data_IF_042875461053
#
_entry.id   IF_042875461053
#
_cell.length_a   1.000
_cell.length_b   1.000
_cell.length_c   1.000
_cell.angle_alpha   90.00
_cell.angle_beta   90.00
_cell.angle_gamma   90.00
#
_symmetry.space_group_name_H-M   'P 1'
#
loop_
_entity.id
_entity.type
_entity.pdbx_description
1 polymer ?
#
# COMPACT_ATOMS: atom_id res chain seq x y z
N UNK A 1 6.20 13.65 36.26
CA UNK A 1 4.46 14.72 35.86
C UNK A 1 4.04 13.45 36.45
N UNK A 2 2.58 14.20 37.03
CA UNK A 2 1.21 12.97 37.57
C UNK A 2 0.60 12.68 36.48
N UNK A 3 0.02 12.02 35.98
CA UNK A 3 -1.25 11.92 35.25
C UNK A 3 -3.10 12.61 35.54
N UNK A 4 -2.87 13.47 34.58
CA UNK A 4 -4.10 14.45 34.25
C UNK A 4 -4.37 14.62 33.13
N UNK A 5 -5.70 14.76 33.25
CA UNK A 5 -6.15 14.84 31.76
C UNK A 5 -5.75 16.15 30.82
N UNK A 6 -6.00 17.25 31.80
CA UNK A 6 -5.28 18.15 31.26
C UNK A 6 -3.14 17.90 30.88
N UNK A 7 -2.78 17.37 31.38
CA UNK A 7 -1.79 16.98 31.06
C UNK A 7 -1.41 16.08 29.52
N UNK A 8 -2.59 15.29 29.45
CA UNK A 8 -2.34 14.71 28.11
C UNK A 8 -3.06 15.67 27.23
N UNK A 9 -3.86 16.22 27.22
CA UNK A 9 -4.65 17.53 26.17
C UNK A 9 -3.17 18.52 25.98
N UNK A 10 -2.53 19.01 26.54
CA UNK A 10 -1.27 19.44 26.77
C UNK A 10 0.17 18.74 26.00
N UNK A 11 0.04 17.66 26.40
CA UNK A 11 1.09 17.00 25.53
C UNK A 11 0.62 16.79 23.95
N UNK A 12 -0.54 16.86 23.59
CA UNK A 12 -1.70 16.09 22.25
C UNK A 12 -1.42 17.40 21.96
N UNK A 13 -1.38 18.59 22.30
CA UNK A 13 -1.36 19.72 21.65
C UNK A 13 -0.30 20.59 21.35
N UNK A 14 0.61 20.25 22.09
CA UNK A 14 1.91 20.42 21.81
C UNK A 14 2.58 19.27 20.84
N UNK A 15 2.33 18.69 20.39
CA UNK A 15 2.96 17.34 19.46
C UNK A 15 3.37 18.28 18.08
N UNK A 16 4.14 17.44 17.30
CA UNK A 16 4.95 18.24 16.46
C UNK A 16 5.02 16.66 15.42
N UNK A 17 5.43 17.08 13.93
CA UNK A 17 5.53 15.91 13.51
C UNK A 17 7.01 15.50 13.53
N UNK A 18 8.27 16.28 14.21
CA UNK A 18 9.62 15.67 14.35
C UNK A 18 9.42 14.59 15.23
N UNK A 19 10.19 13.51 14.79
CA UNK A 19 10.33 12.28 15.49
C UNK A 19 10.82 12.42 17.17
N UNK A 20 11.21 13.29 17.79
CA UNK A 20 12.00 13.57 18.73
C UNK A 20 10.47 14.18 19.95
N UNK A 21 9.66 14.23 19.16
CA UNK A 21 8.60 15.18 19.66
C UNK A 21 7.54 13.95 20.23
N UNK A 22 7.21 13.55 18.78
CA UNK A 22 6.22 11.89 18.57
C UNK A 22 6.80 10.76 19.58
N UNK A 23 8.10 10.48 19.77
CA UNK A 23 9.01 9.82 20.85
C UNK A 23 8.49 9.83 22.31
N UNK A 24 8.73 10.87 22.33
CA UNK A 24 9.09 11.79 23.92
C UNK A 24 7.70 11.64 23.99
N UNK A 25 6.65 12.25 23.55
CA UNK A 25 4.83 12.39 23.73
C UNK A 25 4.77 10.70 24.28
N UNK A 26 5.03 9.78 23.59
CA UNK A 26 4.42 8.52 23.26
C UNK A 26 5.22 7.38 24.67
N UNK A 27 6.39 8.12 24.69
CA UNK A 27 7.08 7.52 26.06
C UNK A 27 6.55 7.89 27.58
N UNK A 28 6.06 9.07 27.38
CA UNK A 28 5.53 9.29 28.71
C UNK A 28 3.92 8.99 28.43
N UNK A 29 2.91 8.49 27.72
CA UNK A 29 1.86 8.07 27.63
C UNK A 29 2.03 6.73 27.84
N UNK A 30 3.51 5.75 27.10
CA UNK A 30 3.41 4.51 27.95
C UNK A 30 3.76 4.19 28.80
N UNK A 31 4.05 5.50 29.50
CA UNK A 31 4.33 5.22 31.00
C UNK A 31 3.48 5.17 32.28
N UNK A 32 1.99 5.70 31.83
CA UNK A 32 1.03 5.44 32.16
C UNK A 32 -0.30 5.18 31.61
N UNK A 33 0.54 3.57 31.42
CA UNK A 33 -1.08 2.62 30.84
C UNK A 33 -1.75 2.31 31.34
N UNK A 34 -1.69 2.38 32.38
CA UNK A 34 -2.98 2.11 33.46
C UNK A 34 -3.78 3.20 33.17
N UNK A 35 -4.17 4.23 32.03
CA UNK A 35 -4.65 5.03 31.52
C UNK A 35 -5.35 5.06 30.20
N UNK A 36 -4.95 3.85 29.65
CA UNK A 36 -4.75 3.79 28.31
C UNK A 36 -6.56 3.82 27.38
N UNK A 37 -7.05 3.69 28.31
CA UNK A 37 -8.71 3.70 27.75
C UNK A 37 -8.71 5.19 27.64
N UNK A 38 -9.03 5.98 28.79
CA UNK A 38 -8.52 7.15 29.08
C UNK A 38 -7.83 8.21 27.85
N UNK A 39 -6.89 7.78 27.87
CA UNK A 39 -5.82 8.47 26.82
C UNK A 39 -6.17 8.58 25.62
N UNK A 40 -6.88 7.22 25.05
CA UNK A 40 -7.14 6.90 23.36
C UNK A 40 -8.32 7.92 23.69
N UNK A 41 -9.54 7.81 24.57
CA UNK A 41 -10.81 8.70 24.30
C UNK A 41 -9.97 9.86 24.06
N UNK A 42 -9.57 10.72 25.02
CA UNK A 42 -8.52 12.16 24.99
C UNK A 42 -8.18 12.38 23.62
N UNK A 43 -7.61 11.38 22.98
CA UNK A 43 -6.33 11.47 21.87
C UNK A 43 -7.46 11.45 20.61
N UNK A 44 -8.48 10.52 20.87
CA UNK A 44 -9.47 10.92 19.52
C UNK A 44 -10.18 12.42 19.37
N UNK A 45 -10.44 12.13 20.62
CA UNK A 45 -11.56 13.88 21.07
C UNK A 45 -10.78 14.20 20.18
N UNK A 46 -9.44 14.79 20.63
CA UNK A 46 -8.88 15.60 19.97
C UNK A 46 -8.38 15.64 18.23
N UNK A 47 -8.36 14.31 17.93
CA UNK A 47 -8.23 13.77 16.80
C UNK A 47 -9.41 14.68 15.75
N UNK A 48 -10.79 14.44 16.43
CA UNK A 48 -11.35 14.96 15.61
C UNK A 48 -11.81 16.80 15.50
N UNK A 49 -11.21 17.07 16.71
CA UNK A 49 -10.69 18.76 16.61
C UNK A 49 -9.72 19.50 16.19
N UNK A 50 -9.31 18.75 15.76
CA UNK A 50 -7.94 18.94 15.02
C UNK A 50 -8.05 19.10 13.33
N UNK A 51 -6.49 19.65 13.29
CA UNK A 51 -6.68 20.19 11.41
C UNK A 51 -6.01 18.95 10.81
N UNK A 52 -5.45 18.97 8.84
CA UNK A 52 -5.46 17.73 8.47
C UNK A 52 -4.12 17.05 9.42
N UNK A 53 -3.32 18.26 9.48
CA UNK A 53 -1.50 18.23 9.29
C UNK A 53 -1.63 17.42 10.89
N UNK A 54 -2.44 18.32 12.22
CA UNK A 54 -2.51 17.97 13.23
C UNK A 54 -3.02 16.59 13.65
N UNK A 55 -3.88 15.90 12.66
CA UNK A 55 -4.55 14.66 12.43
C UNK A 55 -3.39 13.98 12.18
N UNK A 56 -2.85 13.54 11.31
CA UNK A 56 -1.47 13.06 10.44
C UNK A 56 -0.31 12.70 12.07
N UNK A 57 0.18 13.83 12.61
CA UNK A 57 0.73 13.97 14.04
C UNK A 57 0.32 13.00 14.71
N UNK A 58 -0.98 12.91 15.13
CA UNK A 58 -1.68 12.70 16.02
C UNK A 58 -1.97 10.33 15.80
N UNK A 59 -2.45 10.58 14.36
CA UNK A 59 -2.10 8.93 13.84
C UNK A 59 -0.69 8.52 13.94
N UNK A 60 0.66 9.26 13.58
CA UNK A 60 1.99 8.57 13.97
C UNK A 60 2.21 8.64 15.33
N UNK A 61 1.67 9.39 16.32
CA UNK A 61 1.73 9.12 17.66
C UNK A 61 1.05 7.94 18.24
N UNK A 62 -0.55 7.74 17.67
CA UNK A 62 -1.19 6.13 17.97
C UNK A 62 -0.02 5.07 17.45
N UNK A 63 0.68 5.20 16.05
CA UNK A 63 1.22 4.52 15.49
C UNK A 63 2.61 4.00 16.43
N UNK A 64 3.56 4.84 16.76
CA UNK A 64 4.49 4.76 17.73
C UNK A 64 4.06 3.89 19.13
N UNK A 65 3.33 3.87 19.73
CA UNK A 65 2.26 3.91 21.04
C UNK A 65 1.94 2.53 20.65
N UNK A 66 1.56 2.59 19.93
CA UNK A 66 0.96 0.79 19.22
C UNK A 66 1.90 -0.04 18.91
N UNK A 67 2.68 0.61 18.10
CA UNK A 67 4.28 -0.45 17.76
C UNK A 67 4.74 -0.95 19.12
N UNK A 68 4.88 0.22 20.27
CA UNK A 68 6.01 0.21 20.92
C UNK A 68 5.40 -0.49 21.85
N UNK A 69 3.82 -0.46 22.44
CA UNK A 69 3.25 -1.12 23.18
C UNK A 69 3.37 -3.04 22.85
N UNK A 70 3.04 -3.61 21.54
CA UNK A 70 3.27 -4.36 20.99
C UNK A 70 4.94 -5.20 21.36
N UNK A 71 5.60 -3.89 20.93
CA UNK A 71 7.07 -4.80 21.31
C UNK A 71 7.63 -5.28 22.44
N UNK A 72 6.91 -4.67 23.76
CA UNK A 72 6.86 -4.48 25.06
C UNK A 72 5.92 -5.61 25.48
N UNK A 73 5.72 -6.92 24.69
CA UNK A 73 3.71 -7.24 25.06
C UNK A 73 3.09 -6.67 26.34
N UNK A 74 3.05 -5.48 25.95
CA UNK A 74 1.93 -4.85 26.80
C UNK A 74 0.91 -4.18 25.80
N UNK A 75 -0.68 -4.66 25.73
CA UNK A 75 -1.33 -4.69 25.37
C UNK A 75 -2.92 -3.88 26.06
N UNK A 76 -2.42 -3.28 26.44
CA UNK A 76 -3.32 -2.34 27.30
C UNK A 76 -3.56 -0.81 26.53
N UNK A 77 -2.48 -0.12 25.36
CA UNK A 77 -3.29 0.16 24.67
C UNK A 77 -3.40 -0.02 22.86
N UNK A 78 -2.94 -1.51 22.85
CA UNK A 78 -3.73 -1.97 21.38
C UNK A 78 -5.44 -2.14 21.57
N UNK A 79 -5.42 -3.03 23.20
CA UNK A 79 -6.88 -3.13 23.66
C UNK A 79 -7.90 -1.83 23.49
N UNK A 80 -6.80 -0.81 24.07
CA UNK A 80 -8.30 1.11 23.98
C UNK A 80 -7.80 1.36 22.74
N UNK A 81 -6.95 1.32 21.62
CA UNK A 81 -7.11 1.81 20.19
C UNK A 81 -8.06 0.99 19.42
N UNK A 82 -8.21 -0.62 19.55
CA UNK A 82 -8.72 -1.24 18.53
C UNK A 82 -10.24 -0.57 18.30
N UNK A 83 -11.33 -0.72 19.35
CA UNK A 83 -12.60 0.19 19.07
C UNK A 83 -12.76 1.06 18.75
N UNK A 84 -11.45 2.18 18.89
CA UNK A 84 -11.26 3.73 18.08
C UNK A 84 -10.34 3.72 17.10
N UNK A 85 -9.79 2.80 16.37
CA UNK A 85 -8.94 3.27 15.56
C UNK A 85 -9.15 3.58 14.27
N UNK A 86 -10.70 2.47 13.64
CA UNK A 86 -11.10 2.68 12.17
C UNK A 86 -12.30 3.95 12.18
N UNK A 87 -12.54 4.58 13.45
CA UNK A 87 -13.02 5.67 13.22
C UNK A 87 -12.00 7.10 13.34
N UNK A 88 -10.57 6.55 14.03
CA UNK A 88 -10.00 7.48 14.12
C UNK A 88 -9.10 8.14 12.89
N UNK A 89 -8.79 6.76 12.16
CA UNK A 89 -8.22 6.85 10.87
C UNK A 89 -8.88 7.17 9.78
N UNK A 90 -10.10 7.01 9.35
CA UNK A 90 -10.91 7.58 8.52
C UNK A 90 -11.80 8.84 8.83
N UNK A 91 -11.64 9.72 10.07
CA UNK A 91 -11.87 10.79 10.33
C UNK A 91 -10.40 11.54 9.93
N UNK A 92 -9.18 10.97 10.54
CA UNK A 92 -8.45 11.58 9.62
C UNK A 92 -7.74 11.50 8.22
N UNK A 93 -8.41 10.83 7.75
CA UNK A 93 -8.55 10.32 6.12
C UNK A 93 -9.34 11.44 5.49
N UNK A 94 -10.69 11.54 6.32
CA UNK A 94 -11.72 12.14 5.29
C UNK A 94 -11.47 13.98 5.32
N UNK A 95 -11.36 14.41 3.97
CA UNK A 95 -11.67 15.99 3.48
C UNK A 95 -9.56 16.06 3.95
N UNK A 96 -8.55 15.44 3.95
CA UNK A 96 -7.44 15.31 4.26
C UNK A 96 -6.82 15.65 2.61
N UNK A 97 -5.92 16.47 2.42
CA UNK A 97 -4.72 16.83 1.20
C UNK A 97 -4.35 15.08 0.78
N UNK A 98 -4.17 14.95 -0.84
CA UNK A 98 -3.56 13.88 -1.28
C UNK A 98 -2.16 13.07 -0.41
N UNK A 99 -1.27 13.58 -0.41
CA UNK A 99 0.20 13.96 0.61
C UNK A 99 -0.11 13.06 2.16
N UNK A 100 -1.14 13.60 2.53
CA UNK A 100 -1.33 13.67 4.13
C UNK A 100 -2.11 11.93 3.66
N UNK A 101 -3.01 11.70 3.19
CA UNK A 101 -3.59 10.28 2.87
C UNK A 101 -2.55 9.57 2.27
N UNK A 102 -1.94 9.52 1.80
CA UNK A 102 -0.50 8.81 1.16
C UNK A 102 0.25 8.51 2.18
N UNK A 103 0.13 9.38 3.15
CA UNK A 103 0.94 8.95 4.81
C UNK A 103 0.23 8.16 5.28
N UNK A 104 -0.70 8.42 5.70
CA UNK A 104 -1.98 7.69 6.45
C UNK A 104 -1.71 6.49 6.15
N UNK A 105 -2.28 6.38 4.91
CA UNK A 105 -2.35 5.20 4.32
C UNK A 105 -1.17 3.58 4.63
N UNK A 106 0.18 4.62 4.27
CA UNK A 106 1.51 3.70 4.57
C UNK A 106 1.63 3.50 6.08
N UNK A 107 0.99 3.96 7.19
CA UNK A 107 0.74 4.01 8.64
C UNK A 107 -0.19 2.79 8.96
N UNK A 108 -0.84 2.59 8.31
CA UNK A 108 -1.88 1.36 7.90
C UNK A 108 -1.32 0.18 7.29
N UNK A 109 -0.90 0.58 6.36
CA UNK A 109 0.10 -0.70 5.85
C UNK A 109 1.00 -1.22 6.61
N UNK A 110 1.83 -0.07 7.41
CA UNK A 110 2.94 -0.91 8.36
C UNK A 110 2.57 -1.60 9.53
N UNK A 111 1.05 -1.03 9.80
CA UNK A 111 0.12 -1.79 10.88
C UNK A 111 -0.15 -3.21 10.47
N UNK A 112 -0.64 -3.39 9.30
CA UNK A 112 -0.98 -4.91 8.28
C UNK A 112 0.72 -5.84 8.75
N UNK A 113 1.69 -4.99 7.70
CA UNK A 113 3.06 -5.77 7.77
C UNK A 113 3.69 -6.00 8.96
N UNK A 114 3.58 -5.25 10.23
CA UNK A 114 3.84 -6.09 11.47
C UNK A 114 2.82 -6.84 12.33
N UNK A 115 1.37 -6.85 11.76
CA UNK A 115 0.72 -7.76 12.57
C UNK A 115 0.05 -6.84 13.98
N UNK A 116 0.02 -5.37 13.45
CA UNK A 116 0.07 -4.44 14.86
C UNK A 116 -0.98 -4.67 15.57
N UNK A 117 -2.42 -4.59 15.02
CA UNK A 117 -3.52 -4.71 15.30
C UNK A 117 -4.17 -6.10 14.70
N UNK A 118 -5.50 -7.17 15.31
CA UNK A 118 -5.90 -8.10 14.72
C UNK A 118 -6.81 -8.14 13.48
N UNK A 119 -6.49 -9.27 12.56
CA UNK A 119 -7.33 -8.86 10.80
C UNK A 119 -8.65 -8.36 11.02
N UNK A 120 -9.48 -8.41 11.63
CA UNK A 120 -10.98 -7.90 11.75
C UNK A 120 -10.68 -6.64 11.58
N UNK A 121 -9.65 -6.19 12.46
CA UNK A 121 -9.78 -4.16 12.62
C UNK A 121 -8.88 -3.36 11.64
N UNK A 122 -7.88 -4.34 11.12
CA UNK A 122 -7.28 -4.02 9.88
C UNK A 122 -7.72 -3.92 9.33
N UNK A 123 -8.96 -4.68 8.79
CA UNK A 123 -9.76 -4.90 7.47
C UNK A 123 -10.79 -4.01 7.99
N UNK A 124 -11.18 -3.39 8.80
CA UNK A 124 -12.46 -2.26 9.04
C UNK A 124 -11.74 -1.48 8.55
N UNK A 125 -10.22 -0.92 9.59
CA UNK A 125 -9.89 0.30 8.81
C UNK A 125 -9.63 0.34 7.15
N UNK A 126 -9.00 -0.40 6.35
CA UNK A 126 -8.36 -0.44 5.27
C UNK A 126 -10.11 -0.34 4.54
N UNK A 127 -11.63 -1.12 5.02
CA UNK A 127 -12.32 -1.04 4.11
C UNK A 127 -12.84 0.80 4.11
N UNK A 128 -13.07 1.09 5.44
CA UNK A 128 -13.81 2.80 5.44
C UNK A 128 -12.62 3.89 4.64
N UNK A 129 -11.12 2.95 4.59
CA UNK A 129 -10.51 4.15 3.93
C UNK A 129 -11.04 3.92 2.24
N UNK A 130 -10.79 2.56 2.22
CA UNK A 130 -11.62 2.25 0.20
C UNK A 130 -12.94 2.56 -0.03
N UNK A 131 -14.33 2.67 1.09
CA UNK A 131 -15.52 3.16 0.81
C UNK A 131 -14.90 5.12 0.49
N UNK A 132 -14.07 5.63 1.34
CA UNK A 132 -13.65 7.00 1.09
C UNK A 132 -13.09 7.75 -0.20
N UNK A 133 -12.60 6.37 -0.44
CA UNK A 133 -12.24 6.82 -1.57
C UNK A 133 -12.98 6.43 -2.75
N UNK A 134 -13.79 5.36 -2.48
CA UNK A 134 -14.73 5.38 -3.85
C UNK A 134 -15.71 6.32 -4.00
N UNK A 135 -16.07 6.81 -2.42
CA UNK A 135 -17.03 7.62 -2.59
C UNK A 135 -16.52 9.28 -2.92
N UNK A 136 -15.32 9.57 -2.88
CA UNK A 136 -14.26 10.43 -4.07
C UNK A 136 -14.37 10.13 -5.43
N UNK A 137 -14.58 9.41 -6.03
CA UNK A 137 -14.42 8.46 -7.56
C UNK A 137 -15.43 8.89 -8.00
N UNK A 138 -16.76 9.41 -7.07
CA UNK A 138 -17.60 9.73 -8.08
C UNK A 138 -18.11 11.33 -7.95
N UNK A 139 -17.06 11.91 -7.17
CA UNK A 139 -17.00 13.06 -7.34
C UNK A 139 -15.16 14.01 -7.65
N UNK A 140 -15.15 13.71 -9.61
CA UNK A 140 -14.31 14.81 -10.25
C UNK A 140 -13.70 14.27 -10.93
N UNK A 141 -15.10 14.35 -12.42
CA UNK A 141 -14.18 14.77 -13.87
C UNK A 141 -13.14 15.54 -13.92
N UNK A 142 -11.98 15.31 -13.33
CA UNK A 142 -11.00 16.52 -13.33
C UNK A 142 -9.63 15.77 -14.20
N UNK A 143 -9.91 16.22 -15.55
CA UNK A 143 -8.80 16.22 -16.47
C UNK A 143 -7.57 16.46 -16.30
N UNK A 144 -6.54 15.67 -15.79
CA UNK A 144 -5.14 16.89 -15.52
C UNK A 144 -4.51 16.26 -14.44
N UNK A 145 -3.37 15.14 -14.13
CA UNK A 145 -2.99 15.00 -13.17
C UNK A 145 -1.98 13.82 -12.75
N UNK A 146 -1.34 13.81 -14.04
CA UNK A 146 0.24 13.14 -13.42
C UNK A 146 0.33 12.03 -12.90
N UNK A 147 0.44 10.92 -13.92
CA UNK A 147 -0.02 9.25 -13.77
C UNK A 147 1.66 8.75 -13.81
N UNK A 148 2.47 9.43 -13.44
CA UNK A 148 3.86 9.66 -13.65
C UNK A 148 4.38 9.83 -12.25
N UNK A 149 4.69 9.14 -11.45
CA UNK A 149 4.84 9.49 -9.62
C UNK A 149 5.34 8.32 -9.23
N UNK A 150 6.08 7.31 -9.36
CA UNK A 150 6.71 6.52 -8.46
C UNK A 150 6.19 5.66 -7.41
N UNK A 151 5.82 4.36 -8.37
CA UNK A 151 5.88 2.92 -7.39
C UNK A 151 4.50 2.09 -7.40
N UNK A 152 3.63 2.45 -8.58
CA UNK A 152 2.73 1.41 -8.46
C UNK A 152 3.51 0.99 -9.95
N UNK A 153 3.56 -0.76 -9.25
CA UNK A 153 3.91 -1.70 -10.41
C UNK A 153 2.88 -1.87 -11.11
N UNK A 154 3.23 -1.61 -12.57
CA UNK A 154 2.17 -1.58 -13.10
C UNK A 154 1.22 -3.20 -13.73
N UNK A 155 0.68 -3.92 -13.92
CA UNK A 155 -0.09 -5.22 -14.07
C UNK A 155 0.80 -5.33 -15.00
N UNK A 156 1.51 -6.88 -14.87
CA UNK A 156 2.12 -7.72 -15.97
C UNK A 156 1.29 -7.62 -17.14
N UNK A 157 0.03 -7.11 -17.71
CA UNK A 157 -0.51 -7.29 -18.81
C UNK A 157 -0.23 -6.20 -19.24
N UNK A 158 0.29 -4.46 -18.57
CA UNK A 158 -0.10 -3.95 -19.10
C UNK A 158 1.48 -2.95 -19.28
N UNK A 159 2.56 -3.86 -18.57
CA UNK A 159 3.80 -3.65 -18.82
C UNK A 159 4.42 -3.48 -20.22
N UNK A 160 3.96 -4.43 -21.46
CA UNK A 160 4.67 -4.18 -22.81
C UNK A 160 3.69 -2.92 -23.36
N UNK A 161 2.60 -2.11 -23.31
CA UNK A 161 2.32 -0.85 -23.74
C UNK A 161 2.81 0.24 -23.35
N UNK A 162 3.84 0.46 -22.11
CA UNK A 162 4.53 1.27 -21.19
C UNK A 162 5.17 2.13 -22.39
N UNK A 163 5.90 1.23 -23.25
CA UNK A 163 7.28 1.80 -24.10
C UNK A 163 6.41 2.53 -25.28
N UNK A 164 5.44 1.90 -25.65
CA UNK A 164 4.65 1.92 -27.18
C UNK A 164 4.05 3.55 -26.68
N UNK A 165 3.65 3.45 -25.64
CA UNK A 165 2.63 5.22 -24.84
C UNK A 165 3.58 5.87 -24.86
N UNK A 166 5.08 5.55 -24.42
CA UNK A 166 6.02 6.94 -23.80
C UNK A 166 6.62 7.42 -25.02
N UNK A 167 6.75 6.17 -26.01
CA UNK A 167 7.37 6.56 -27.49
C UNK A 167 6.37 7.49 -28.69
N UNK A 168 4.95 7.51 -28.30
CA UNK A 168 3.64 8.35 -28.52
C UNK A 168 4.01 9.32 -28.06
N UNK A 169 4.21 9.58 -26.96
CA UNK A 169 4.16 11.10 -26.11
C UNK A 169 5.14 11.75 -26.27
N UNK A 170 6.69 11.24 -26.02
CA UNK A 170 7.82 11.70 -26.69
C UNK A 170 7.63 12.84 -28.19
N UNK A 171 7.18 11.90 -29.42
CA UNK A 171 6.83 12.00 -30.30
C UNK A 171 6.36 12.93 -30.62
N UNK A 172 4.79 12.90 -30.38
CA UNK A 172 3.59 14.06 -30.38
C UNK A 172 4.04 15.77 -30.54
N UNK A 173 4.64 16.47 -29.41
CA UNK A 173 5.32 17.61 -29.68
C UNK A 173 5.80 18.18 -30.53
N UNK A 174 7.33 17.53 -30.83
CA UNK A 174 7.88 17.63 -31.50
C UNK A 174 7.75 17.74 -33.12
N UNK A 175 6.40 16.47 -33.67
CA UNK A 175 5.76 16.73 -34.80
C UNK A 175 4.82 17.47 -34.85
N UNK A 176 4.29 17.69 -33.91
CA UNK A 176 2.75 19.11 -33.97
C UNK A 176 3.97 20.26 -34.25
N UNK A 177 4.67 20.57 -33.77
CA UNK A 177 5.69 21.93 -33.70
C UNK A 177 6.48 21.85 -35.09
N UNK A 178 6.68 20.72 -36.22
CA UNK A 178 7.03 20.68 -37.27
C UNK A 178 5.93 21.06 -38.01
N UNK A 179 4.85 20.59 -37.94
CA UNK A 179 3.49 20.30 -38.83
C UNK A 179 2.98 21.73 -38.76
N UNK A 180 3.05 22.69 -37.59
CA UNK A 180 2.80 24.00 -38.07
C UNK A 180 3.01 24.79 -38.47
N UNK A 181 4.72 24.62 -38.28
CA UNK A 181 6.08 25.38 -38.55
C UNK A 181 5.47 25.41 -40.43
N UNK A 182 5.57 23.87 -40.92
CA UNK A 182 5.23 23.63 -41.99
C UNK A 182 4.24 24.83 -42.92
N UNK A 183 3.06 24.54 -42.39
CA UNK A 183 1.85 25.08 -42.84
C UNK A 183 1.67 26.71 -42.57
N UNK A 184 2.30 27.14 -41.30
CA UNK A 184 2.64 28.39 -41.47
C UNK A 184 3.39 29.14 -42.81
N UNK A 185 4.89 28.39 -42.86
CA UNK A 185 5.11 28.82 -44.33
C UNK A 185 5.12 28.47 -45.16
N UNK A 186 3.50 27.43 -45.64
CA UNK A 186 3.40 27.21 -46.80
C UNK A 186 2.27 28.29 -47.06
N UNK A 187 1.54 28.44 -46.17
CA UNK A 187 0.55 29.90 -46.18
C UNK A 187 1.03 31.35 -46.42
N UNK A 188 2.00 31.47 -45.88
CA UNK A 188 2.62 32.46 -46.22
C UNK A 188 3.30 33.02 -47.81
N UNK A 189 3.32 31.60 -48.73
CA UNK A 189 3.88 31.47 -49.87
C UNK A 189 2.98 31.00 -51.08
N UNK A 190 2.10 30.22 -50.39
CA UNK A 190 1.13 29.65 -51.44
C UNK A 190 -0.42 30.00 -50.82
N UNK A 191 -0.79 30.82 -50.04
CA UNK A 191 -1.97 31.33 -49.50
C UNK A 191 -2.74 32.37 -50.60
N UNK A 192 -4.17 32.34 -50.60
CA UNK A 192 -4.63 33.35 -51.35
C UNK A 192 -4.26 34.62 -50.71
N UNK A 193 -3.61 35.62 -51.58
CA UNK A 193 -3.31 37.17 -51.29
C UNK A 193 -1.63 37.63 -50.80
N UNK A 194 -0.95 35.89 -51.06
CA UNK A 194 0.57 36.04 -50.67
C UNK A 194 1.38 36.71 -51.60
N UNK A 195 2.06 37.95 -51.37
CA UNK A 195 2.70 38.84 -52.10
C UNK A 195 3.83 38.05 -52.49
N UNK A 196 3.97 38.04 -54.33
CA UNK A 196 5.02 37.42 -54.56
C UNK A 196 6.39 38.32 -54.93
N UNK A 197 7.41 37.86 -53.87
CA UNK A 197 8.49 38.19 -54.03
C UNK A 197 9.42 38.19 -55.33
N UNK A 198 10.79 39.04 -55.36
CA UNK A 198 11.45 38.90 -56.62
C UNK A 198 12.18 37.60 -56.53
N UNK A 199 12.08 37.39 -58.00
CA UNK A 199 12.27 35.87 -58.51
C UNK A 199 13.41 35.20 -57.66
N UNK A 200 14.45 36.13 -57.74
CA UNK A 200 15.69 35.20 -56.72
C UNK A 200 15.30 35.01 -54.89
N UNK A 201 14.81 35.93 -54.60
CA UNK A 201 14.64 35.49 -53.33
C UNK A 201 13.12 34.54 -53.07
N UNK A 202 12.06 34.78 -53.99
CA UNK A 202 10.83 33.29 -54.18
C UNK A 202 11.37 32.32 -54.72
N UNK A 203 12.28 32.12 -54.92
CA UNK A 203 13.36 31.00 -54.94
C UNK A 203 14.31 30.38 -54.00
N UNK A 204 14.83 30.91 -53.39
CA UNK A 204 15.39 30.67 -52.24
C UNK A 204 14.08 30.49 -51.01
N UNK A 205 13.29 31.00 -51.09
CA UNK A 205 11.96 30.89 -49.71
C UNK A 205 11.36 29.41 -50.45
N UNK A 206 11.20 29.16 -51.37
CA UNK A 206 10.44 27.99 -51.81
C UNK A 206 11.74 26.86 -51.52
N UNK A 207 12.94 26.80 -51.52
CA UNK A 207 13.84 25.86 -51.34
C UNK A 207 13.73 26.03 -49.74
N UNK A 208 13.41 27.08 -48.89
CA UNK A 208 13.04 27.07 -47.42
C UNK A 208 12.34 26.39 -47.09
N UNK A 209 11.18 26.29 -47.65
CA UNK A 209 10.09 25.39 -47.48
C UNK A 209 10.10 24.02 -47.54
N UNK A 210 10.24 23.63 -48.71
CA UNK A 210 10.58 22.14 -49.15
C UNK A 210 11.51 21.55 -48.09
N UNK A 211 12.97 22.47 -47.15
CA UNK A 211 12.93 21.71 -46.03
C UNK A 211 12.18 21.77 -45.20
N UNK A 212 11.24 22.80 -44.84
CA UNK A 212 10.60 22.65 -43.93
C UNK A 212 9.58 21.71 -43.34
N UNK A 213 8.66 21.26 -45.15
CA UNK A 213 8.23 20.14 -45.53
C UNK A 213 8.37 18.75 -45.32
N UNK A 214 9.67 18.87 -45.68
CA UNK A 214 10.62 17.45 -45.65
C UNK A 214 10.96 16.96 -44.14
N UNK A 215 10.88 18.00 -43.02
CA UNK A 215 11.14 18.03 -41.70
C UNK A 215 9.98 17.48 -40.97
N UNK A 216 8.96 18.23 -41.63
CA UNK A 216 7.51 18.17 -40.70
C UNK A 216 6.86 16.72 -41.75
N UNK A 217 7.12 16.20 -42.40
CA UNK A 217 6.82 14.95 -43.32
C UNK A 217 7.86 13.67 -42.30
N UNK A 218 9.21 13.63 -42.23
CA UNK A 218 9.62 12.93 -41.40
C UNK A 218 9.51 12.43 -39.72
N UNK A 219 9.36 13.87 -39.30
CA UNK A 219 8.55 14.16 -37.99
C UNK A 219 7.22 13.26 -37.76
N UNK A 220 6.20 13.66 -39.05
CA UNK A 220 4.70 12.89 -38.87
C UNK A 220 5.23 11.41 -39.01
N UNK A 221 5.65 10.43 -40.09
CA UNK A 221 6.55 8.99 -40.36
C UNK A 221 6.57 8.79 -39.19
N UNK A 222 7.41 9.53 -38.53
CA UNK A 222 7.74 8.69 -36.94
C UNK A 222 7.08 8.58 -35.59
N UNK A 223 5.81 9.34 -35.72
CA UNK A 223 4.97 9.29 -35.16
C UNK A 223 3.82 8.43 -35.61
N UNK A 224 3.55 8.09 -36.83
CA UNK A 224 2.29 7.21 -37.46
C UNK A 224 3.42 5.61 -37.49
N UNK A 225 4.45 5.60 -37.12
CA UNK A 225 5.11 4.41 -36.70
C UNK A 225 5.15 4.01 -35.68
N UNK A 226 4.92 5.24 -34.63
CA UNK A 226 5.06 4.43 -33.15
C UNK A 226 3.84 4.14 -32.80
N UNK A 227 2.58 5.24 -33.49
CA UNK A 227 1.20 5.12 -33.38
C UNK A 227 0.90 3.29 -33.69
N UNK A 228 1.36 2.81 -34.82
CA UNK A 228 0.85 1.37 -35.31
C UNK A 228 1.73 0.68 -34.52
N UNK A 229 2.84 0.96 -34.10
CA UNK A 229 3.48 -0.32 -32.65
C UNK A 229 2.40 -0.21 -31.52
N UNK A 230 2.09 1.15 -30.53
CA UNK A 230 1.16 0.97 -29.87
C UNK A 230 -0.35 0.31 -29.76
N UNK A 231 -0.93 0.40 -31.35
CA UNK A 231 -2.10 0.04 -31.89
C UNK A 231 -1.92 -1.47 -31.82
N UNK A 232 -0.96 -1.85 -32.04
CA UNK A 232 -0.42 -3.79 -32.39
C UNK A 232 -0.61 -4.31 -31.11
N UNK A 233 0.17 -3.47 -29.72
CA UNK A 233 0.37 -4.25 -28.56
C UNK A 233 -1.48 -4.25 -27.78
N UNK A 234 -1.71 -3.00 -28.20
CA UNK A 234 -3.30 -3.01 -27.22
C UNK A 234 -4.54 -3.72 -28.39
N UNK A 235 -4.37 -3.84 -29.34
CA UNK A 235 -4.83 -5.00 -30.47
C UNK A 235 -4.39 -6.62 -30.08
N UNK A 236 -3.76 -6.55 -29.78
CA UNK A 236 -2.89 -8.15 -29.14
C UNK A 236 -3.56 -8.61 -27.62
N UNK A 237 -3.51 -7.59 -26.27
CA UNK A 237 -3.94 -7.22 -24.90
C UNK A 237 -6.03 -7.18 -24.87
N UNK A 238 -6.24 -7.19 -26.21
CA UNK A 238 -7.92 -6.88 -26.23
C UNK A 238 -7.73 -8.38 -26.80
N UNK A 239 -6.98 -8.81 -28.02
CA UNK A 239 -7.70 -10.49 -28.58
C UNK A 239 -7.64 -11.42 -27.13
N UNK A 240 -6.29 -11.41 -26.16
CA UNK A 240 -6.44 -12.14 -25.08
C UNK A 240 -7.69 -12.27 -24.27
N UNK A 241 -7.99 -10.98 -23.68
CA UNK A 241 -8.90 -10.58 -22.75
C UNK A 241 -10.62 -11.33 -23.41
N UNK A 242 -10.60 -10.84 -24.94
CA UNK A 242 -11.42 -12.03 -26.12
C UNK A 242 -11.77 -13.17 -25.40
N UNK A 243 -10.49 -13.74 -25.67
CA UNK A 243 -10.05 -15.20 -25.89
C UNK A 243 -10.48 -15.64 -24.22
N UNK A 244 -9.83 -15.27 -23.13
CA UNK A 244 -10.49 -15.43 -21.88
C UNK A 244 -11.64 -15.17 -21.92
N UNK A 245 -12.54 -14.65 -22.07
CA UNK A 245 -14.11 -14.15 -22.04
C UNK A 245 -14.66 -15.10 -22.24
N UNK A 246 -14.22 -15.85 -24.08
CA UNK A 246 -15.16 -16.91 -24.63
C UNK A 246 -15.02 -18.11 -23.93
N UNK A 247 -14.15 -18.22 -23.07
CA UNK A 247 -13.14 -19.25 -22.52
C UNK A 247 -14.24 -19.67 -21.21
N UNK A 248 -14.22 -18.70 -20.37
CA UNK A 248 -15.01 -18.17 -19.27
C UNK A 248 -16.89 -18.56 -19.46
N UNK A 249 -17.36 -18.19 -20.87
CA UNK A 249 -18.80 -18.35 -20.97
C UNK A 249 -19.00 -19.13 -21.55
N UNK A 250 -17.97 -20.09 -21.88
CA UNK A 250 -18.07 -21.60 -22.13
C UNK A 250 -17.62 -22.56 -20.82
N UNK A 251 -17.27 -22.50 -19.90
CA UNK A 251 -17.53 -22.64 -18.80
C UNK A 251 -18.17 -22.24 -17.90
N UNK A 252 -19.24 -21.54 -18.06
CA UNK A 252 -20.21 -20.86 -17.62
C UNK A 252 -21.69 -21.78 -17.99
N UNK A 253 -20.97 -21.99 -19.24
CA UNK A 253 -22.98 -22.89 -20.00
C UNK A 253 -21.96 -24.29 -19.47
N UNK A 254 -20.93 -25.31 -19.75
CA UNK A 254 -20.63 -26.32 -19.23
C UNK A 254 -21.08 -26.70 -17.29
N UNK A 255 -21.00 -25.81 -16.61
CA UNK A 255 -21.47 -25.35 -15.65
C UNK A 255 -23.26 -25.71 -15.55
N UNK A 256 -23.87 -24.91 -16.38
CA UNK A 256 -25.73 -25.06 -16.04
C UNK A 256 -25.84 -26.51 -17.21
N UNK A 257 -24.50 -27.12 -18.08
CA UNK A 257 -25.55 -28.77 -18.25
C UNK A 257 -25.13 -29.35 -16.87
N UNK A 258 -24.62 -29.31 -16.32
CA UNK A 258 -23.71 -30.13 -15.18
C UNK A 258 -24.80 -29.82 -14.26
N UNK A 259 -25.10 -28.55 -14.22
CA UNK A 259 -26.40 -28.53 -12.67
C UNK A 259 -28.06 -28.83 -13.48
N UNK A 260 -28.17 -29.23 -14.62
CA UNK A 260 -29.15 -29.48 -15.15
C UNK A 260 -29.19 -31.07 -15.15
N UNK A 261 -28.18 -31.58 -15.79
CA UNK A 261 -27.98 -32.91 -15.27
C UNK A 261 -28.09 -33.45 -13.53
N UNK A 262 -27.55 -32.95 -12.62
CA UNK A 262 -27.66 -33.11 -11.21
C UNK A 262 -28.96 -32.86 -10.51
N UNK A 263 -29.89 -31.68 -11.49
CA UNK A 263 -31.16 -31.87 -11.05
C UNK A 263 -32.12 -32.84 -11.38
N UNK A 264 -31.72 -32.85 -12.46
CA UNK A 264 -32.63 -34.19 -13.25
C UNK A 264 -32.37 -35.57 -12.10
N UNK A 265 -31.24 -35.78 -11.99
CA UNK A 265 -30.80 -36.76 -11.40
C UNK A 265 -31.29 -36.88 -9.87
N UNK A 266 -31.09 -35.88 -8.82
CA UNK A 266 -31.98 -35.41 -8.08
C UNK A 266 -33.31 -36.15 -7.96
N UNK A 267 -34.19 -35.73 -9.17
CA UNK A 267 -35.48 -35.25 -9.11
C UNK A 267 -36.04 -36.58 -9.47
N UNK A 268 -35.13 -37.89 -10.39
CA UNK A 268 -35.11 -39.53 -10.77
C UNK A 268 -35.29 -40.05 -9.77
N UNK A 269 -34.36 -39.33 -8.09
CA UNK A 269 -34.23 -40.98 -7.02
C UNK A 269 -35.75 -39.86 -6.38
N UNK A 270 -35.68 -38.42 -6.23
CA UNK A 270 -36.79 -38.41 -5.15
C UNK A 270 -38.20 -39.01 -5.82
N UNK A 271 -37.94 -38.93 -6.84
CA UNK A 271 -39.30 -39.50 -7.44
C UNK A 271 -38.94 -41.44 -7.05
N UNK A 272 -38.19 -42.10 -7.59
CA UNK A 272 -38.20 -43.28 -7.15
C UNK A 272 -38.17 -43.45 -5.51
N UNK A 273 -37.86 -42.54 -4.40
CA UNK A 273 -38.29 -42.99 -3.24
C UNK A 273 -39.91 -42.70 -3.04
N UNK A 274 -40.35 -41.79 -4.07
CA UNK A 274 -42.22 -41.62 -3.53
C UNK A 274 -42.96 -42.71 -4.27
N UNK A 275 -42.12 -42.80 -5.37
CA UNK A 275 -43.08 -44.40 -5.77
C UNK A 275 -42.90 -45.57 -5.62
N UNK A 276 -42.48 -45.91 -4.28
CA UNK A 276 -42.53 -46.83 -3.54
C UNK A 276 -41.81 -48.53 -4.36
N UNK A 277 -40.72 -48.39 -4.95
CA UNK A 277 -39.94 -49.48 -5.28
C UNK A 277 -39.78 -50.29 -4.14
N UNK A 278 -39.45 -51.66 -4.23
CA UNK A 278 -39.97 -52.36 -3.27
C UNK A 278 -38.47 -52.34 -2.38
N UNK A 279 -38.22 -52.19 -0.95
CA UNK A 279 -37.30 -52.08 0.05
C UNK A 279 -36.01 -53.93 -0.19
N UNK A 280 -35.73 -53.73 -0.72
CA UNK A 280 -34.52 -54.68 -0.99
C UNK A 280 -33.15 -54.00 -1.72
N UNK A 281 -32.03 -53.57 -0.19
CA UNK A 281 -31.01 -54.01 -0.26
C UNK A 281 -30.82 -52.92 1.67
N UNK A 282 -30.06 -53.51 2.53
CA UNK A 282 -30.59 -53.33 3.76
C UNK A 282 -29.72 -52.14 4.25
N UNK A 283 -30.52 -51.15 4.83
CA UNK A 283 -30.13 -50.14 5.74
C UNK A 283 -30.21 -50.96 7.32
N UNK A 284 -29.61 -52.33 7.68
CA UNK A 284 -28.84 -52.24 8.78
C UNK A 284 -29.02 -51.74 9.84
N UNK A 285 -30.06 -51.23 10.53
CA UNK A 285 -29.93 -50.54 12.23
C UNK A 285 -30.38 -52.15 12.99
N UNK A 286 -29.86 -52.39 13.33
CA UNK A 286 -30.27 -53.54 14.49
C UNK A 286 -29.02 -53.78 15.64
N UNK A 287 -29.36 -53.10 16.70
CA UNK A 287 -29.13 -53.56 18.35
C UNK A 287 -29.87 -54.37 18.98
N UNK A 288 -29.42 -55.95 19.23
CA UNK A 288 -30.06 -56.82 19.92
C UNK A 288 -30.58 -58.27 19.63
N UNK A 289 -29.06 -59.44 20.45
CA UNK A 289 -29.35 -60.38 20.84
C UNK A 289 -29.11 -61.57 19.51
N UNK A 290 -28.37 -62.66 19.77
CA UNK A 290 -28.77 -63.86 19.73
C UNK A 290 -28.69 -64.73 18.73
N UNK A 291 -27.48 -64.84 18.42
CA UNK A 291 -27.55 -67.03 18.13
C UNK A 291 -26.43 -67.20 17.03
N UNK A 292 -25.99 -68.88 17.25
CA UNK A 292 -24.41 -68.91 16.67
C UNK A 292 -25.02 -69.89 15.59
N UNK A 293 -23.77 -69.45 14.31
CA UNK A 293 -23.43 -70.43 13.94
C UNK A 293 -22.20 -70.20 12.60
N UNK A 294 -20.88 -70.46 12.74
CA UNK A 294 -19.85 -70.34 11.88
C UNK A 294 -20.47 -70.95 10.32
N UNK A 295 -19.37 -70.93 9.51
CA UNK A 295 -18.24 -70.62 9.06
C UNK A 295 -17.34 -69.66 7.91
N UNK A 296 -16.59 -68.58 8.32
CA UNK A 296 -16.23 -67.64 7.17
C UNK A 296 -14.67 -68.22 6.88
N UNK A 297 -14.32 -68.00 5.63
CA UNK A 297 -12.80 -68.29 5.15
C UNK A 297 -12.35 -67.18 5.05
N UNK A 298 -10.78 -67.26 5.59
CA UNK A 298 -9.52 -66.67 5.57
C UNK A 298 -9.87 -65.26 4.24
N UNK A 299 -9.36 -64.52 5.31
CA UNK A 299 -8.82 -63.24 4.93
C UNK A 299 -7.76 -62.89 5.56
N UNK A 300 -5.84 -62.68 5.20
CA UNK A 300 -5.30 -62.77 5.74
C UNK A 300 -5.13 -61.23 6.56
N UNK A 301 -4.86 -61.53 8.19
CA UNK A 301 -4.59 -60.10 8.91
C UNK A 301 -3.06 -60.47 8.92
N UNK A 302 -1.99 -59.52 8.55
CA UNK A 302 -1.06 -59.24 8.85
C UNK A 302 -1.09 -58.59 9.59
N UNK A 303 -0.52 -59.82 11.25
CA UNK A 303 -0.18 -59.28 12.02
C UNK A 303 0.70 -58.31 12.80
N UNK A 304 0.47 -57.27 13.65
CA UNK A 304 1.65 -56.20 14.30
C UNK A 304 2.37 -57.26 15.34
N UNK A 305 3.47 -57.01 15.29
CA UNK A 305 4.47 -57.83 16.67
C UNK A 305 4.39 -57.04 18.06
N UNK A 306 3.71 -57.48 19.07
CA UNK A 306 3.99 -57.62 20.49
C UNK A 306 4.34 -58.59 21.08
N UNK A 307 5.63 -58.42 21.73
CA UNK A 307 6.20 -58.61 23.07
C UNK A 307 5.78 -59.90 23.55
N UNK A 308 7.08 -60.52 24.25
CA UNK A 308 6.59 -61.68 25.34
C UNK A 308 6.73 -63.33 25.38
N UNK A 309 7.00 -64.13 25.83
CA UNK A 309 8.63 -64.07 27.32
C UNK A 309 9.42 -65.61 26.97
N UNK A 310 9.77 -65.75 28.16
CA UNK A 310 10.88 -66.71 28.71
C UNK A 310 11.80 -67.80 27.75
N UNK A 311 13.46 -68.16 28.48
CA UNK A 311 13.55 -68.72 29.45
C UNK A 311 15.00 -68.49 29.68
N UNK A 312 15.82 -68.51 31.37
CA UNK A 312 16.12 -69.34 31.91
C UNK A 312 18.02 -68.94 31.55
N UNK A 313 18.91 -68.49 31.98
CA UNK A 313 19.67 -68.97 33.51
C UNK A 313 20.36 -68.18 34.35
N UNK A 314 20.76 -68.45 35.29
CA UNK A 314 21.43 -67.70 36.48
C UNK A 314 23.20 -67.44 36.81
N UNK A 315 23.73 -67.40 37.69
CA UNK A 315 23.70 -66.52 38.15
C UNK A 315 24.99 -65.05 38.58
N UNK A 316 25.68 -64.60 38.95
CA UNK A 316 26.39 -64.20 39.85
C UNK A 316 26.01 -62.98 40.69
N UNK A 317 25.36 -62.61 41.82
CA UNK A 317 25.96 -61.51 42.43
C UNK A 317 26.83 -61.84 43.76
N UNK A 318 27.65 -61.03 44.67
CA UNK A 318 26.79 -59.69 45.02
C UNK A 318 28.19 -58.68 45.37
N UNK A 319 28.57 -57.47 45.75
CA UNK A 319 27.91 -57.13 47.41
C UNK A 319 27.52 -55.67 46.88
N UNK A 320 26.63 -54.96 48.15
CA UNK A 320 26.79 -54.09 49.23
C UNK A 320 27.94 -52.36 48.72
N UNK A 321 27.32 -51.29 48.76
CA UNK A 321 26.34 -51.00 49.59
C UNK A 321 26.00 -49.60 49.73
N UNK A 322 25.40 -48.77 50.46
CA UNK A 322 24.39 -47.59 50.12
C UNK A 322 25.04 -46.90 51.70
N UNK A 323 26.00 -45.67 51.48
CA UNK A 323 25.37 -44.61 51.70
C UNK A 323 25.82 -42.84 51.07
N UNK A 324 24.09 -42.14 50.96
CA UNK A 324 24.03 -40.52 51.67
C UNK A 324 25.02 -39.25 51.96
N UNK A 325 24.88 -38.27 51.34
CA UNK A 325 24.95 -36.74 52.49
C UNK A 325 25.85 -35.93 51.50
N UNK A 326 25.03 -35.09 50.81
CA UNK A 326 25.15 -33.41 50.53
C UNK A 326 26.39 -32.85 50.19
N UNK A 327 27.06 -31.27 50.26
CA UNK A 327 27.14 -30.61 49.18
C UNK A 327 27.90 -29.61 48.95
N UNK A 328 28.64 -29.29 47.58
CA UNK A 328 29.30 -28.12 47.43
C UNK A 328 29.92 -27.92 46.08
N UNK A 329 29.89 -26.42 45.92
CA UNK A 329 30.34 -25.69 44.56
C UNK A 329 31.86 -24.73 44.78
N UNK A 330 33.10 -25.08 43.61
CA UNK A 330 32.48 -23.94 43.07
C UNK A 330 33.49 -24.72 41.21
N UNK A 331 33.05 -23.61 40.53
CA UNK A 331 33.93 -23.14 39.46
C UNK A 331 35.26 -24.08 38.43
N UNK A 332 34.89 -23.74 37.18
CA UNK A 332 35.47 -23.13 36.37
C UNK A 332 36.65 -24.30 36.09
N UNK A 333 36.95 -24.45 34.21
CA UNK A 333 37.89 -24.47 33.23
C UNK A 333 37.68 -25.43 32.53
N UNK A 334 37.71 -24.68 30.96
CA UNK A 334 37.99 -24.95 29.97
C UNK A 334 37.94 -26.03 29.15
N UNK A 335 37.45 -26.59 28.15
CA UNK A 335 38.29 -26.61 26.27
C UNK A 335 38.02 -27.92 25.87
N UNK A 336 37.55 -27.14 24.39
CA UNK A 336 38.21 -28.21 23.13
C UNK A 336 36.84 -29.05 22.30
N UNK A 337 36.15 -28.06 21.54
CA UNK A 337 36.58 -29.10 20.11
C UNK A 337 35.68 -28.62 18.66
N UNK A 338 36.75 -28.33 18.01
CA UNK A 338 36.67 -29.00 16.67
C UNK A 338 35.21 -28.00 15.67
N UNK A 339 35.65 -27.20 15.01
CA UNK A 339 35.66 -26.76 13.36
C UNK A 339 34.49 -26.93 12.67
N UNK A 340 33.63 -26.50 11.85
CA UNK A 340 33.30 -26.88 10.43
C UNK A 340 32.65 -25.53 9.47
N UNK A 341 32.89 -25.14 8.60
CA UNK A 341 33.05 -24.05 8.02
C UNK A 341 31.87 -23.42 6.79
N UNK A 342 31.41 -22.15 7.42
CA UNK A 342 30.64 -21.58 6.68
C UNK A 342 29.31 -20.96 6.83
N UNK A 343 29.63 -20.07 7.19
CA UNK A 343 28.14 -18.14 7.37
C UNK A 343 29.67 -17.23 8.00
N UNK A 344 30.67 -16.40 6.85
CA UNK A 344 31.08 -15.30 7.04
C UNK A 344 30.89 -14.67 6.17
N UNK A 345 29.91 -14.15 5.34
CA UNK A 345 29.80 -13.45 4.58
C UNK A 345 28.76 -12.48 4.50
N UNK A 346 28.17 -12.17 5.35
CA UNK A 346 26.95 -11.06 5.96
C UNK A 346 27.21 -10.34 6.85
N UNK A 347 28.10 -10.11 7.60
CA UNK A 347 28.55 -9.28 8.75
C UNK A 347 30.29 -8.46 8.18
N UNK A 348 29.79 -7.85 7.56
CA UNK A 348 30.87 -6.99 6.98
C UNK A 348 30.58 -5.54 5.93
N UNK A 349 28.95 -5.36 5.91
CA UNK A 349 28.56 -4.15 5.09
C UNK A 349 27.85 -3.36 6.16
N UNK A 350 28.01 -3.12 7.50
CA UNK A 350 27.31 -2.09 8.22
C UNK A 350 28.44 -1.44 9.18
N UNK A 351 29.47 -1.15 8.82
CA UNK A 351 30.61 -0.46 9.70
C UNK A 351 31.54 0.94 9.04
N UNK A 352 30.63 1.51 8.04
CA UNK A 352 31.54 2.58 7.48
C UNK A 352 30.50 4.14 6.72
N UNK A 353 30.04 4.50 7.56
CA UNK A 353 29.47 6.13 7.88
C UNK A 353 30.09 6.78 9.09
N UNK A 354 31.41 7.18 9.33
CA UNK A 354 31.47 8.47 10.75
C UNK A 354 30.74 9.63 10.33
N UNK A 355 30.68 10.35 10.95
CA UNK A 355 29.83 11.42 11.65
C UNK A 355 30.90 12.71 11.25
N UNK A 356 29.52 13.35 10.63
CA UNK A 356 31.13 15.01 10.77
C UNK A 356 30.67 15.77 11.51
N UNK A 357 31.39 16.19 12.44
CA UNK A 357 30.94 17.45 13.32
C UNK A 357 31.00 18.93 12.55
N UNK A 358 30.14 19.58 13.31
CA UNK A 358 30.23 21.13 12.92
C UNK A 358 30.64 21.69 14.75
N UNK A 359 31.19 21.89 14.94
CA UNK A 359 31.50 22.82 16.39
C UNK A 359 31.07 24.32 15.97
N UNK A 360 30.75 25.11 16.80
CA UNK A 360 30.36 26.55 16.76
C UNK A 360 31.47 27.44 17.04
N UNK A 361 31.06 28.32 16.62
CA UNK A 361 31.96 29.92 16.90
C UNK A 361 33.13 30.66 16.07
N UNK A 362 32.35 31.61 14.66
CA UNK A 362 33.72 32.69 14.23
C UNK A 362 33.23 34.19 13.77
N UNK A 363 33.26 35.11 15.31
CA UNK A 363 33.41 36.44 15.93
C UNK A 363 33.70 37.07 14.30
N UNK A 364 32.97 38.14 13.85
CA UNK A 364 33.07 39.24 13.25
C UNK A 364 32.43 40.59 13.13
N UNK A 365 32.81 41.37 14.11
CA UNK A 365 31.76 42.62 14.87
C UNK A 365 31.93 42.97 13.68
N UNK A 366 31.00 43.88 12.78
CA UNK A 366 31.06 44.93 12.31
C UNK A 366 29.46 46.26 13.40
N UNK A 367 30.35 47.23 13.59
CA UNK A 367 29.96 48.49 14.60
C UNK A 367 28.90 49.08 14.08
N UNK A 368 27.59 49.11 14.76
CA UNK A 368 26.75 50.51 14.27
C UNK A 368 27.20 52.21 14.49
N UNK A 369 26.86 52.28 12.97
CA UNK A 369 27.56 54.01 13.18
C UNK A 369 26.26 54.34 12.45
N UNK A 370 25.39 55.50 13.41
CA UNK A 370 24.40 56.23 12.59
C UNK A 370 24.66 57.52 12.10
N UNK A 371 23.90 57.69 10.96
CA UNK A 371 23.85 59.21 10.52
C UNK A 371 23.21 59.03 8.99
N UNK A 372 21.91 59.99 8.92
CA UNK A 372 21.63 60.76 8.01
C UNK A 372 21.09 60.27 7.12
N UNK A 373 19.71 60.22 6.34
CA UNK A 373 19.33 60.50 5.47
C UNK A 373 19.25 60.15 4.22
N UNK A 374 18.76 58.83 3.71
CA UNK A 374 18.15 58.50 2.24
C UNK A 374 16.69 57.58 2.23
N UNK A 375 15.54 58.19 2.53
CA UNK A 375 14.51 56.77 2.84
C UNK A 375 13.79 57.27 0.81
N UNK A 376 14.62 56.16 -0.15
CA UNK A 376 13.58 57.09 -1.30
C UNK A 376 12.19 56.41 -1.13
N UNK A 377 11.48 57.28 -1.27
CA UNK A 377 9.80 57.63 -1.85
C UNK A 377 9.64 56.61 -3.11
N UNK A 378 8.30 55.53 -2.35
CA UNK A 378 8.05 54.86 -3.25
C UNK A 378 6.35 55.06 -3.24
N UNK A 379 6.12 56.26 -3.70
CA UNK A 379 5.27 56.33 -4.53
C UNK A 379 3.59 55.56 -4.18
N UNK A 380 2.76 56.87 -3.59
CA UNK A 380 1.29 55.83 -3.36
C UNK A 380 0.97 56.39 -4.35
N UNK A 381 0.90 55.54 -5.54
CA UNK A 381 -0.19 55.15 -6.94
C UNK A 381 -0.82 53.88 -6.62
N UNK A 382 -2.22 53.70 -6.23
CA UNK A 382 -3.23 54.76 -6.96
C UNK A 382 -4.31 53.52 -7.56
N UNK A 383 -5.57 53.30 -6.63
CA UNK A 383 -6.41 51.84 -6.73
C UNK A 383 -6.61 52.37 -7.33
N UNK A 384 -7.28 51.55 -8.87
CA UNK A 384 -8.07 51.75 -10.21
C UNK A 384 -9.08 52.19 -9.88
N UNK A 385 -9.30 53.45 -10.57
CA UNK A 385 -11.03 54.39 -10.26
C UNK A 385 -12.31 53.01 -10.43
N UNK A 386 -12.18 52.02 -11.72
CA UNK A 386 -12.87 50.65 -11.55
C UNK A 386 -12.88 50.09 -9.88
N UNK A 387 -12.05 49.45 -9.56
CA UNK A 387 -12.14 48.94 -8.25
C UNK A 387 -12.78 50.05 -7.61
N UNK A 388 -12.59 50.83 -7.44
CA UNK A 388 -13.11 51.93 -6.29
C UNK A 388 -14.77 52.44 -6.56
N UNK A 389 -15.08 52.04 -7.87
CA UNK A 389 -16.73 51.83 -8.24
C UNK A 389 -17.48 50.54 -8.06
N UNK A 390 -16.75 49.34 -8.22
CA UNK A 390 -16.99 47.97 -7.90
C UNK A 390 -17.54 47.48 -6.24
N UNK A 391 -16.49 47.78 -4.74
CA UNK A 391 -16.45 48.44 -4.16
C UNK A 391 -17.67 49.40 -3.53
N UNK A 392 -17.98 50.02 -4.27
CA UNK A 392 -19.86 50.74 -3.72
C UNK A 392 -20.78 50.65 -4.17
N UNK A 393 -20.90 49.75 -5.36
CA UNK A 393 -21.40 48.65 -6.00
C UNK A 393 -22.37 47.61 -4.92
N UNK A 394 -21.70 46.65 -4.30
CA UNK A 394 -21.25 45.84 -3.79
C UNK A 394 -22.01 46.41 -2.26
N UNK A 395 -22.19 47.79 -1.83
CA UNK A 395 -22.19 48.27 -0.55
C UNK A 395 -23.81 48.47 -0.44
N UNK A 396 -24.20 49.05 -1.44
CA UNK A 396 -25.97 49.59 -1.78
C UNK A 396 -26.85 48.52 -1.76
N UNK A 397 -26.60 47.25 -1.78
CA UNK A 397 -27.51 46.19 -2.07
C UNK A 397 -28.13 45.45 -0.95
N UNK A 398 -28.52 45.70 0.59
CA UNK A 398 -28.38 45.08 1.26
C UNK A 398 -29.38 46.21 2.49
#
# INVERSE_FOLDING_TARGET
>A
MAYTDDAVLAKLSALSETQDSIVGVAQWIMFHRRHAERTVQLWLKRLKDSSSQKRLNLIYLANEVSQQSKARHREEFLVAFSPAVAEAVATAYKGAPADVQQRIRRVVDVWRERNVFETPIQDAVENRLNELDKARGTTKTGLGGSIFGSTASLPPELVPLSTPQQNVTKLLTPAKAAVNSADQEYDKLMGPGAAIPPAPVYAARLSGLLKTLVQAEGAVEQCVKARRALVAELQKLLDSNRAALLADESQMDAFEQKKTEVEEKKTEVERAIMAGLPNDEPYMTSNGLGDQSAPEPEVEALTPPSMEPEVAEQPSQPADSNPQWSPDVPQEATFQQATAPGIEMLSGMAAHYKSVPVSANGSKKRRLDDDGDDFPDLGADGIDADVAEMLRRDSAGA
#
